data_IF_121902009234
#
_entry.id   IF_121902009234
#
_cell.length_a   1.000
_cell.length_b   1.000
_cell.length_c   1.000
_cell.angle_alpha   90.00
_cell.angle_beta   90.00
_cell.angle_gamma   90.00
#
_symmetry.space_group_name_H-M   'P 1'
#
loop_
_entity.id
_entity.type
_entity.pdbx_description
1 polymer ?
2 non-polymer ?
3 non-polymer ?
4 water ?
#
# COMPACT_ATOMS: atom_id res chain seq x y z
N UNK A 1 9.69 -19.06 24.81
CA UNK A 1 9.45 -18.82 23.36
C UNK A 1 10.63 -19.34 22.54
N UNK A 2 10.45 -20.52 21.95
CA UNK A 2 11.51 -21.12 21.14
C UNK A 2 11.18 -20.96 19.66
N UNK A 3 12.15 -20.47 18.89
CA UNK A 3 11.96 -20.28 17.45
C UNK A 3 12.97 -21.12 16.67
N UNK A 4 12.64 -21.38 15.42
CA UNK A 4 13.50 -22.15 14.52
C UNK A 4 13.89 -21.31 13.33
N UNK A 5 15.18 -21.29 13.02
CA UNK A 5 15.67 -20.52 11.87
C UNK A 5 15.55 -21.43 10.66
N UNK A 6 14.96 -20.92 9.59
CA UNK A 6 14.77 -21.71 8.37
C UNK A 6 15.49 -21.00 7.25
N UNK A 7 16.56 -21.62 6.75
CA UNK A 7 17.37 -21.02 5.70
C UNK A 7 17.59 -21.92 4.49
N UNK A 8 16.88 -23.05 4.41
CA UNK A 8 17.03 -23.95 3.29
C UNK A 8 15.68 -24.37 2.73
N UNK A 9 15.64 -24.71 1.45
CA UNK A 9 14.39 -25.13 0.83
C UNK A 9 13.81 -26.36 1.53
N UNK A 10 14.66 -27.31 1.87
CA UNK A 10 14.20 -28.53 2.55
C UNK A 10 13.58 -28.24 3.91
N UNK A 11 14.19 -27.33 4.65
CA UNK A 11 13.68 -26.97 5.97
C UNK A 11 12.34 -26.27 5.83
N UNK A 12 12.22 -25.44 4.80
CA UNK A 12 10.96 -24.73 4.56
C UNK A 12 9.89 -25.75 4.19
N UNK A 13 10.25 -26.70 3.33
CA UNK A 13 9.30 -27.73 2.91
C UNK A 13 8.82 -28.53 4.13
N UNK A 14 9.74 -28.90 5.01
CA UNK A 14 9.39 -29.65 6.20
C UNK A 14 8.46 -28.87 7.12
N UNK A 15 8.76 -27.58 7.28
CA UNK A 15 7.93 -26.72 8.11
C UNK A 15 6.50 -26.68 7.58
N UNK A 16 6.37 -26.38 6.29
CA UNK A 16 5.06 -26.28 5.67
C UNK A 16 4.26 -27.58 5.74
N UNK A 17 4.96 -28.71 5.72
CA UNK A 17 4.28 -30.01 5.81
C UNK A 17 3.57 -30.12 7.16
N UNK A 18 4.20 -29.58 8.20
CA UNK A 18 3.62 -29.62 9.53
C UNK A 18 2.55 -28.54 9.72
N UNK A 19 2.79 -27.37 9.16
CA UNK A 19 1.87 -26.25 9.28
C UNK A 19 0.54 -26.47 8.57
N UNK A 20 0.56 -27.20 7.46
CA UNK A 20 -0.66 -27.42 6.69
C UNK A 20 -1.86 -27.98 7.45
N UNK A 21 -1.60 -28.67 8.56
CA UNK A 21 -2.67 -29.25 9.37
C UNK A 21 -3.36 -28.25 10.30
N UNK A 22 -2.74 -27.09 10.50
CA UNK A 22 -3.31 -26.07 11.37
C UNK A 22 -4.35 -25.18 10.71
N UNK A 23 -5.28 -24.64 11.51
CA UNK A 23 -6.35 -23.77 11.01
C UNK A 23 -5.98 -22.31 10.77
N UNK A 24 -4.86 -21.86 11.33
CA UNK A 24 -4.47 -20.47 11.15
C UNK A 24 -3.02 -20.25 11.52
N UNK A 25 -2.45 -19.19 10.94
CA UNK A 25 -1.08 -18.81 11.23
C UNK A 25 -0.95 -17.31 11.36
N UNK A 26 -0.04 -16.89 12.23
CA UNK A 26 0.26 -15.49 12.43
C UNK A 26 1.49 -15.24 11.55
N UNK A 27 1.50 -14.12 10.83
CA UNK A 27 2.60 -13.76 9.94
C UNK A 27 3.12 -12.36 10.19
N UNK A 28 4.36 -12.12 9.79
CA UNK A 28 4.97 -10.81 9.90
C UNK A 28 6.23 -10.86 9.04
N UNK A 29 6.82 -9.70 8.77
CA UNK A 29 8.06 -9.64 8.00
C UNK A 29 8.93 -8.55 8.58
N UNK A 30 10.20 -8.57 8.21
CA UNK A 30 11.14 -7.54 8.62
C UNK A 30 11.85 -7.16 7.33
N UNK A 31 12.01 -5.88 7.10
CA UNK A 31 12.67 -5.40 5.89
C UNK A 31 13.30 -4.05 6.19
N UNK A 32 14.26 -3.65 5.36
CA UNK A 32 14.93 -2.37 5.55
C UNK A 32 14.52 -1.39 4.48
N UNK A 33 14.48 -0.11 4.83
CA UNK A 33 14.11 0.93 3.89
C UNK A 33 15.39 1.58 3.38
N UNK A 34 15.74 1.27 2.13
CA UNK A 34 16.94 1.82 1.52
C UNK A 34 16.57 2.64 0.29
N UNK A 35 17.46 2.67 -0.70
CA UNK A 35 17.20 3.45 -1.92
C UNK A 35 16.69 2.57 -3.06
N UNK A 36 16.42 1.30 -2.77
CA UNK A 36 15.93 0.40 -3.80
C UNK A 36 14.47 0.65 -4.15
N UNK A 37 14.07 0.15 -5.32
CA UNK A 37 12.69 0.29 -5.77
C UNK A 37 11.83 -0.67 -4.95
N UNK A 38 12.29 -1.91 -4.89
CA UNK A 38 11.59 -2.93 -4.12
C UNK A 38 12.22 -3.00 -2.73
N UNK A 39 11.39 -3.03 -1.68
CA UNK A 39 11.94 -3.09 -0.33
C UNK A 39 12.82 -4.33 -0.21
N UNK A 40 13.89 -4.22 0.58
CA UNK A 40 14.79 -5.33 0.78
C UNK A 40 14.30 -6.16 1.96
N UNK A 41 13.78 -7.35 1.64
CA UNK A 41 13.25 -8.27 2.63
C UNK A 41 14.34 -8.98 3.42
N UNK A 42 14.25 -8.92 4.74
CA UNK A 42 15.25 -9.56 5.57
C UNK A 42 14.75 -10.78 6.32
N UNK A 43 13.44 -10.90 6.50
CA UNK A 43 12.91 -12.03 7.24
C UNK A 43 11.39 -12.15 7.12
N UNK A 44 10.90 -13.37 7.21
CA UNK A 44 9.46 -13.65 7.21
C UNK A 44 9.26 -14.52 8.44
N UNK A 45 8.27 -14.18 9.25
CA UNK A 45 8.00 -14.95 10.46
C UNK A 45 6.64 -15.61 10.39
N UNK A 46 6.56 -16.84 10.89
CA UNK A 46 5.32 -17.59 10.88
C UNK A 46 5.14 -18.36 12.17
N UNK A 47 3.91 -18.41 12.67
CA UNK A 47 3.61 -19.12 13.91
C UNK A 47 2.23 -19.75 13.80
N UNK A 48 2.13 -21.06 14.05
CA UNK A 48 0.85 -21.76 13.97
C UNK A 48 0.36 -22.20 15.35
N UNK A 49 1.07 -21.77 16.39
CA UNK A 49 0.69 -22.13 17.74
C UNK A 49 1.65 -23.15 18.34
N UNK A 50 2.33 -23.89 17.47
CA UNK A 50 3.28 -24.90 17.90
C UNK A 50 4.64 -24.71 17.24
N UNK A 51 4.64 -24.32 15.97
CA UNK A 51 5.88 -24.08 15.25
C UNK A 51 6.06 -22.59 15.03
N UNK A 52 7.17 -22.06 15.52
CA UNK A 52 7.50 -20.64 15.38
C UNK A 52 8.72 -20.61 14.49
N UNK A 53 8.57 -20.07 13.28
CA UNK A 53 9.68 -20.03 12.34
C UNK A 53 10.10 -18.65 11.88
N UNK A 54 11.42 -18.49 11.75
CA UNK A 54 12.01 -17.26 11.25
C UNK A 54 12.63 -17.76 9.95
N UNK A 55 12.05 -17.31 8.84
CA UNK A 55 12.47 -17.72 7.51
C UNK A 55 13.37 -16.67 6.88
N UNK A 56 14.60 -17.08 6.58
CA UNK A 56 15.59 -16.20 5.98
C UNK A 56 15.47 -16.27 4.46
N UNK A 57 14.91 -15.22 3.83
CA UNK A 57 14.74 -15.20 2.37
C UNK A 57 16.04 -15.36 1.59
N UNK A 58 17.16 -14.97 2.21
CA UNK A 58 18.45 -15.07 1.54
C UNK A 58 18.91 -16.51 1.29
N UNK A 59 18.37 -17.45 2.06
CA UNK A 59 18.77 -18.84 1.87
C UNK A 59 17.76 -19.69 1.13
N UNK A 60 16.59 -19.13 0.83
CA UNK A 60 15.53 -19.85 0.14
C UNK A 60 15.55 -19.63 -1.37
N UNK A 61 15.33 -20.72 -2.12
CA UNK A 61 15.29 -20.65 -3.58
C UNK A 61 13.89 -21.04 -4.06
N UNK A 62 13.34 -22.09 -3.45
CA UNK A 62 12.01 -22.58 -3.82
C UNK A 62 11.00 -22.22 -2.73
N UNK A 63 10.15 -21.24 -3.04
CA UNK A 63 9.12 -20.78 -2.12
C UNK A 63 7.81 -21.54 -2.26
N UNK A 64 7.73 -22.43 -3.24
CA UNK A 64 6.50 -23.18 -3.50
C UNK A 64 5.76 -23.73 -2.27
N UNK A 65 6.46 -24.42 -1.36
CA UNK A 65 5.77 -24.96 -0.18
C UNK A 65 5.05 -23.88 0.64
N UNK A 66 5.70 -22.74 0.83
CA UNK A 66 5.10 -21.66 1.61
C UNK A 66 3.97 -20.99 0.83
N UNK A 67 4.16 -20.81 -0.48
CA UNK A 67 3.10 -20.19 -1.28
C UNK A 67 1.85 -21.07 -1.25
N UNK A 68 2.04 -22.38 -1.13
CA UNK A 68 0.90 -23.29 -1.07
C UNK A 68 0.16 -23.04 0.24
N UNK A 69 0.91 -22.89 1.33
CA UNK A 69 0.32 -22.60 2.62
C UNK A 69 -0.42 -21.26 2.57
N UNK A 70 0.22 -20.27 1.95
CA UNK A 70 -0.36 -18.94 1.86
C UNK A 70 -1.61 -18.82 1.02
N UNK A 71 -1.87 -19.79 0.12
CA UNK A 71 -3.09 -19.73 -0.70
C UNK A 71 -4.11 -20.76 -0.24
N UNK A 72 -3.74 -21.55 0.76
CA UNK A 72 -4.62 -22.60 1.30
C UNK A 72 -5.84 -21.98 1.99
N UNK A 73 -7.05 -22.21 1.45
CA UNK A 73 -8.26 -21.64 2.05
C UNK A 73 -8.57 -22.17 3.45
N UNK A 74 -8.01 -23.35 3.79
CA UNK A 74 -8.25 -23.95 5.11
C UNK A 74 -7.34 -23.40 6.19
N UNK A 75 -6.45 -22.48 5.82
CA UNK A 75 -5.53 -21.87 6.77
C UNK A 75 -5.74 -20.36 6.73
N UNK A 76 -6.26 -19.79 7.81
CA UNK A 76 -6.45 -18.36 7.84
C UNK A 76 -5.13 -17.69 8.18
N UNK A 77 -4.72 -16.72 7.37
CA UNK A 77 -3.49 -16.00 7.63
C UNK A 77 -3.82 -14.69 8.32
N UNK A 78 -3.05 -14.38 9.36
CA UNK A 78 -3.25 -13.15 10.11
C UNK A 78 -1.98 -12.31 10.20
N UNK A 79 -2.15 -11.01 10.24
CA UNK A 79 -1.05 -10.08 10.43
C UNK A 79 -1.61 -8.84 11.10
N UNK A 80 -0.74 -7.95 11.56
CA UNK A 80 -1.17 -6.71 12.18
C UNK A 80 -0.52 -5.55 11.45
N UNK A 81 -1.32 -4.61 10.96
CA UNK A 81 -0.84 -3.44 10.23
C UNK A 81 0.03 -3.95 9.08
N UNK A 82 -0.59 -4.70 8.18
CA UNK A 82 0.16 -5.29 7.08
C UNK A 82 0.30 -4.62 5.73
N UNK A 83 -0.02 -3.33 5.61
CA UNK A 83 0.09 -2.67 4.32
C UNK A 83 1.45 -2.92 3.65
N UNK A 84 2.54 -2.69 4.37
CA UNK A 84 3.86 -2.91 3.81
C UNK A 84 4.15 -4.39 3.63
N UNK A 85 3.62 -5.22 4.53
CA UNK A 85 3.82 -6.66 4.41
C UNK A 85 3.22 -7.15 3.10
N UNK A 86 2.07 -6.60 2.74
CA UNK A 86 1.43 -7.00 1.49
C UNK A 86 2.36 -6.70 0.31
N UNK A 87 3.01 -5.54 0.37
CA UNK A 87 3.92 -5.12 -0.68
C UNK A 87 5.06 -6.13 -0.80
N UNK A 88 5.65 -6.50 0.32
CA UNK A 88 6.75 -7.46 0.33
C UNK A 88 6.30 -8.82 -0.17
N UNK A 89 5.11 -9.26 0.24
CA UNK A 89 4.59 -10.54 -0.19
C UNK A 89 4.43 -10.58 -1.71
N UNK A 90 3.87 -9.52 -2.28
CA UNK A 90 3.69 -9.49 -3.74
C UNK A 90 5.04 -9.56 -4.44
N UNK A 91 6.04 -8.89 -3.89
CA UNK A 91 7.37 -8.88 -4.52
C UNK A 91 8.13 -10.21 -4.45
N UNK A 92 7.89 -11.00 -3.42
CA UNK A 92 8.60 -12.27 -3.32
C UNK A 92 7.79 -13.46 -3.81
N UNK A 93 6.47 -13.41 -3.62
CA UNK A 93 5.59 -14.51 -4.02
C UNK A 93 4.80 -14.26 -5.31
N UNK A 94 4.62 -12.99 -5.66
CA UNK A 94 3.88 -12.66 -6.88
C UNK A 94 2.38 -12.64 -6.66
N UNK A 95 1.96 -12.97 -5.45
CA UNK A 95 0.55 -13.01 -5.09
C UNK A 95 0.41 -12.79 -3.59
N UNK A 96 -0.77 -12.36 -3.15
CA UNK A 96 -1.02 -12.14 -1.74
C UNK A 96 -1.64 -13.37 -1.09
N UNK A 97 -1.39 -13.57 0.20
CA UNK A 97 -1.96 -14.73 0.88
C UNK A 97 -3.48 -14.59 0.96
N UNK A 98 -4.18 -15.72 1.05
CA UNK A 98 -5.63 -15.72 1.16
C UNK A 98 -6.10 -17.00 1.83
N UNK A 99 -7.03 -16.89 2.79
CA UNK A 99 -7.63 -15.63 3.25
C UNK A 99 -6.66 -14.95 4.21
N UNK A 100 -6.67 -13.61 4.19
CA UNK A 100 -5.76 -12.84 5.03
C UNK A 100 -6.54 -11.78 5.81
N UNK A 101 -6.36 -11.79 7.12
CA UNK A 101 -7.06 -10.86 8.01
C UNK A 101 -6.03 -10.02 8.79
N UNK A 102 -6.31 -8.73 8.90
CA UNK A 102 -5.44 -7.79 9.60
C UNK A 102 -6.08 -7.43 10.94
N UNK A 103 -5.41 -7.76 12.04
CA UNK A 103 -5.96 -7.47 13.35
C UNK A 103 -6.12 -5.98 13.62
N UNK A 104 -5.35 -5.14 12.93
CA UNK A 104 -5.47 -3.71 13.14
C UNK A 104 -6.82 -3.25 12.58
N UNK A 105 -7.26 -3.90 11.50
CA UNK A 105 -8.54 -3.57 10.89
C UNK A 105 -9.67 -4.11 11.78
N UNK A 106 -9.51 -5.34 12.27
CA UNK A 106 -10.52 -5.91 13.17
C UNK A 106 -10.70 -4.98 14.37
N UNK A 107 -9.59 -4.57 14.98
CA UNK A 107 -9.63 -3.69 16.15
C UNK A 107 -10.32 -2.36 15.87
N UNK A 108 -10.11 -1.82 14.67
CA UNK A 108 -10.72 -0.56 14.28
C UNK A 108 -12.24 -0.68 14.31
N UNK A 109 -12.77 -1.79 13.82
CA UNK A 109 -14.21 -1.98 13.83
C UNK A 109 -14.71 -2.20 15.26
N UNK A 110 -13.79 -2.57 16.15
CA UNK A 110 -14.13 -2.79 17.56
C UNK A 110 -14.01 -1.47 18.35
N UNK A 111 -13.59 -0.40 17.69
CA UNK A 111 -13.47 0.88 18.36
C UNK A 111 -12.08 1.44 18.58
N UNK A 112 -11.05 0.70 18.15
CA UNK A 112 -9.67 1.15 18.30
C UNK A 112 -9.22 2.02 17.14
N UNK A 113 -8.15 2.81 17.34
CA UNK A 113 -7.65 3.68 16.27
C UNK A 113 -7.14 2.85 15.09
N UNK A 114 -7.41 3.31 13.86
CA UNK A 114 -6.96 2.57 12.68
C UNK A 114 -5.45 2.40 12.67
N UNK A 115 -4.76 3.13 13.54
CA UNK A 115 -3.31 3.05 13.61
C UNK A 115 -2.82 2.40 14.91
N UNK A 116 -3.71 1.70 15.61
CA UNK A 116 -3.35 1.05 16.86
C UNK A 116 -2.09 0.20 16.70
N UNK A 117 -1.06 0.51 17.47
CA UNK A 117 0.20 -0.20 17.38
C UNK A 117 0.21 -1.61 17.95
N UNK A 118 1.07 -2.45 17.38
CA UNK A 118 1.20 -3.82 17.82
C UNK A 118 1.56 -3.91 19.30
N UNK A 119 2.56 -3.16 19.73
CA UNK A 119 2.96 -3.20 21.13
C UNK A 119 1.80 -2.82 22.06
N UNK A 120 1.07 -1.78 21.70
CA UNK A 120 -0.07 -1.34 22.51
C UNK A 120 -1.12 -2.44 22.60
N UNK A 121 -1.37 -3.07 21.47
CA UNK A 121 -2.36 -4.15 21.42
C UNK A 121 -1.93 -5.34 22.28
N UNK A 122 -0.64 -5.69 22.22
CA UNK A 122 -0.14 -6.82 22.99
C UNK A 122 -0.25 -6.51 24.48
N UNK A 123 0.06 -5.28 24.85
CA UNK A 123 -0.02 -4.84 26.24
C UNK A 123 -1.44 -5.02 26.74
N UNK A 124 -2.40 -4.59 25.93
CA UNK A 124 -3.82 -4.67 26.27
C UNK A 124 -4.34 -6.09 26.46
N UNK A 125 -4.01 -6.99 25.54
CA UNK A 125 -4.50 -8.36 25.62
C UNK A 125 -3.68 -9.35 26.44
N UNK A 126 -2.36 -9.18 26.48
CA UNK A 126 -1.52 -10.11 27.24
C UNK A 126 -0.92 -9.52 28.51
N UNK A 127 -0.92 -8.20 28.62
CA UNK A 127 -0.36 -7.57 29.79
C UNK A 127 1.16 -7.59 29.70
N UNK A 128 1.67 -7.89 28.51
CA UNK A 128 3.10 -7.93 28.29
C UNK A 128 3.58 -6.66 27.61
N UNK A 129 4.68 -6.11 28.11
CA UNK A 129 5.26 -4.89 27.54
C UNK A 129 6.42 -5.33 26.65
N UNK A 130 6.24 -5.19 25.34
CA UNK A 130 7.27 -5.59 24.39
C UNK A 130 8.52 -4.72 24.42
N UNK A 131 9.64 -5.32 24.05
CA UNK A 131 10.92 -4.63 24.00
C UNK A 131 11.12 -4.14 22.56
N UNK A 132 11.22 -2.84 22.37
CA UNK A 132 11.39 -2.25 21.04
C UNK A 132 12.84 -1.92 20.71
N UNK A 133 13.77 -2.38 21.54
CA UNK A 133 15.19 -2.11 21.34
C UNK A 133 15.75 -2.58 20.01
N UNK A 134 15.13 -3.60 19.41
CA UNK A 134 15.61 -4.14 18.14
C UNK A 134 14.71 -3.82 16.95
N UNK A 135 13.70 -2.97 17.16
CA UNK A 135 12.77 -2.60 16.10
C UNK A 135 13.46 -1.98 14.88
N UNK A 136 14.31 -0.99 15.12
CA UNK A 136 15.02 -0.31 14.04
C UNK A 136 16.45 -0.81 13.90
N UNK A 137 16.60 -2.05 13.45
CA UNK A 137 17.92 -2.64 13.26
C UNK A 137 18.12 -3.07 11.80
N UNK A 138 19.32 -3.50 11.47
CA UNK A 138 19.64 -3.92 10.10
C UNK A 138 19.21 -5.38 9.87
N UNK A 139 18.03 -5.55 9.31
CA UNK A 139 17.50 -6.89 9.06
C UNK A 139 18.20 -7.67 7.96
N UNK A 140 19.16 -7.03 7.29
CA UNK A 140 19.91 -7.70 6.24
C UNK A 140 21.29 -8.16 6.70
N UNK A 141 21.65 -7.77 7.92
CA UNK A 141 22.95 -8.16 8.47
C UNK A 141 22.88 -9.64 8.86
N UNK A 142 24.00 -10.34 8.76
CA UNK A 142 24.04 -11.77 9.08
C UNK A 142 25.32 -12.19 9.79
N UNK A 143 25.21 -13.10 10.76
CA UNK A 143 23.93 -13.68 11.19
C UNK A 143 23.18 -12.66 12.04
N UNK A 144 21.86 -12.79 12.09
CA UNK A 144 21.06 -11.90 12.91
C UNK A 144 21.40 -12.27 14.35
N UNK A 145 21.33 -11.28 15.25
CA UNK A 145 21.64 -11.55 16.65
C UNK A 145 20.46 -12.25 17.31
N UNK A 146 20.72 -12.86 18.46
CA UNK A 146 19.66 -13.55 19.18
C UNK A 146 18.57 -12.56 19.55
N UNK A 147 18.97 -11.37 19.98
CA UNK A 147 18.01 -10.33 20.34
C UNK A 147 17.14 -9.95 19.16
N UNK A 148 17.75 -9.86 17.98
CA UNK A 148 16.97 -9.52 16.78
C UNK A 148 15.95 -10.61 16.51
N UNK A 149 16.39 -11.86 16.58
CA UNK A 149 15.51 -12.98 16.32
C UNK A 149 14.34 -13.02 17.31
N UNK A 150 14.63 -12.72 18.57
CA UNK A 150 13.59 -12.71 19.60
C UNK A 150 12.56 -11.63 19.31
N UNK A 151 13.02 -10.46 18.87
CA UNK A 151 12.10 -9.38 18.54
C UNK A 151 11.19 -9.83 17.40
N UNK A 152 11.80 -10.36 16.34
CA UNK A 152 11.06 -10.82 15.18
C UNK A 152 10.07 -11.93 15.54
N UNK A 153 10.50 -12.84 16.41
CA UNK A 153 9.66 -13.96 16.83
C UNK A 153 8.46 -13.47 17.64
N UNK A 154 8.69 -12.49 18.52
CA UNK A 154 7.62 -11.96 19.35
C UNK A 154 6.48 -11.37 18.54
N UNK A 155 6.79 -10.85 17.36
CA UNK A 155 5.77 -10.25 16.50
C UNK A 155 4.72 -11.23 16.01
N UNK A 156 5.02 -12.53 16.04
CA UNK A 156 4.02 -13.51 15.64
C UNK A 156 3.59 -14.35 16.84
N UNK A 157 4.50 -14.55 17.80
CA UNK A 157 4.20 -15.32 19.00
C UNK A 157 3.00 -14.74 19.74
N UNK A 158 3.05 -13.45 20.05
CA UNK A 158 1.94 -12.82 20.76
C UNK A 158 0.74 -12.51 19.88
N UNK A 159 0.94 -12.48 18.57
CA UNK A 159 -0.17 -12.18 17.68
C UNK A 159 -1.22 -13.28 17.61
N UNK A 160 -0.80 -14.54 17.53
CA UNK A 160 -1.76 -15.63 17.40
C UNK A 160 -2.89 -15.65 18.44
N UNK A 161 -2.56 -15.58 19.74
CA UNK A 161 -3.67 -15.61 20.70
C UNK A 161 -4.63 -14.44 20.50
N UNK A 162 -4.08 -13.27 20.17
CA UNK A 162 -4.89 -12.08 19.95
C UNK A 162 -5.80 -12.21 18.73
N UNK A 163 -5.37 -12.94 17.70
CA UNK A 163 -6.23 -13.10 16.53
C UNK A 163 -7.54 -13.78 16.94
N UNK A 164 -7.46 -14.77 17.82
CA UNK A 164 -8.66 -15.48 18.27
C UNK A 164 -9.57 -14.56 19.06
N UNK A 165 -8.98 -13.74 19.92
CA UNK A 165 -9.73 -12.79 20.74
C UNK A 165 -10.42 -11.74 19.90
N UNK A 166 -9.68 -11.14 18.97
CA UNK A 166 -10.28 -10.12 18.11
C UNK A 166 -11.32 -10.67 17.14
N UNK A 167 -11.17 -11.90 16.68
CA UNK A 167 -12.17 -12.46 15.78
C UNK A 167 -13.48 -12.60 16.53
N UNK A 168 -13.40 -12.98 17.80
CA UNK A 168 -14.61 -13.12 18.61
C UNK A 168 -15.21 -11.73 18.88
N UNK A 169 -14.37 -10.77 19.28
CA UNK A 169 -14.86 -9.42 19.55
C UNK A 169 -15.53 -8.80 18.33
N UNK A 170 -14.89 -8.94 17.17
CA UNK A 170 -15.43 -8.35 15.96
C UNK A 170 -16.75 -9.01 15.56
N UNK A 171 -16.82 -10.33 15.67
CA UNK A 171 -18.05 -11.01 15.30
C UNK A 171 -19.19 -10.60 16.25
N UNK A 172 -18.87 -10.56 17.54
CA UNK A 172 -19.84 -10.20 18.58
C UNK A 172 -20.44 -8.82 18.39
N UNK A 173 -19.72 -7.94 17.70
CA UNK A 173 -20.17 -6.58 17.47
C UNK A 173 -20.99 -6.43 16.19
N UNK A 174 -21.04 -7.49 15.38
CA UNK A 174 -21.79 -7.45 14.14
C UNK A 174 -21.02 -6.83 12.98
N UNK A 175 -19.75 -6.52 13.20
CA UNK A 175 -18.94 -5.91 12.15
C UNK A 175 -17.98 -6.82 11.41
N UNK A 176 -18.04 -8.13 11.64
CA UNK A 176 -17.11 -9.02 10.96
C UNK A 176 -17.19 -8.96 9.43
N UNK A 177 -18.41 -8.98 8.86
CA UNK A 177 -18.46 -8.92 7.39
C UNK A 177 -17.77 -7.67 6.86
N UNK A 178 -18.04 -6.54 7.49
CA UNK A 178 -17.44 -5.28 7.06
C UNK A 178 -15.92 -5.28 7.22
N UNK A 179 -15.45 -5.79 8.36
CA UNK A 179 -14.01 -5.84 8.62
C UNK A 179 -13.30 -6.71 7.60
N UNK A 180 -13.90 -7.85 7.23
CA UNK A 180 -13.26 -8.73 6.26
C UNK A 180 -13.31 -8.10 4.86
N UNK A 181 -14.37 -7.35 4.57
CA UNK A 181 -14.45 -6.69 3.28
C UNK A 181 -13.37 -5.60 3.23
N UNK A 182 -13.16 -4.92 4.36
CA UNK A 182 -12.16 -3.86 4.42
C UNK A 182 -10.76 -4.46 4.23
N UNK A 183 -10.53 -5.64 4.80
CA UNK A 183 -9.25 -6.30 4.63
C UNK A 183 -9.07 -6.61 3.15
N UNK A 184 -10.13 -7.08 2.51
CA UNK A 184 -10.07 -7.41 1.09
C UNK A 184 -9.76 -6.17 0.27
N UNK A 185 -10.39 -5.04 0.63
CA UNK A 185 -10.18 -3.81 -0.10
C UNK A 185 -8.71 -3.38 -0.08
N UNK A 186 -8.08 -3.44 1.10
CA UNK A 186 -6.67 -3.05 1.18
C UNK A 186 -5.83 -3.98 0.31
N UNK A 187 -6.18 -5.27 0.32
CA UNK A 187 -5.45 -6.24 -0.46
C UNK A 187 -5.61 -5.95 -1.96
N UNK A 188 -6.83 -5.64 -2.39
CA UNK A 188 -7.06 -5.34 -3.79
C UNK A 188 -6.27 -4.10 -4.22
N UNK A 189 -6.22 -3.08 -3.37
CA UNK A 189 -5.47 -1.87 -3.71
C UNK A 189 -3.99 -2.16 -3.88
N UNK A 190 -3.42 -2.96 -2.98
CA UNK A 190 -2.00 -3.30 -3.06
C UNK A 190 -1.66 -4.12 -4.30
N UNK A 191 -2.64 -4.84 -4.83
CA UNK A 191 -2.42 -5.68 -6.01
C UNK A 191 -2.36 -4.86 -7.29
N UNK A 192 -2.91 -3.65 -7.26
CA UNK A 192 -2.93 -2.80 -8.44
C UNK A 192 -1.50 -2.46 -8.85
N UNK A 193 -1.21 -2.57 -10.15
CA UNK A 193 0.12 -2.28 -10.68
C UNK A 193 0.03 -1.06 -11.58
N UNK A 194 0.89 -0.07 -11.34
CA UNK A 194 0.88 1.14 -12.15
C UNK A 194 1.64 0.92 -13.45
N UNK A 195 0.95 1.07 -14.57
CA UNK A 195 1.59 0.92 -15.87
C UNK A 195 2.41 2.19 -16.08
N UNK A 196 3.60 2.05 -16.68
CA UNK A 196 4.47 3.21 -16.92
C UNK A 196 3.74 4.38 -17.61
N UNK A 197 2.87 4.05 -18.56
CA UNK A 197 2.12 5.08 -19.28
C UNK A 197 1.16 5.88 -18.41
N UNK A 198 0.90 5.38 -17.20
CA UNK A 198 -0.01 6.05 -16.27
C UNK A 198 0.71 6.64 -15.06
N UNK A 199 2.04 6.53 -15.03
CA UNK A 199 2.82 7.04 -13.92
C UNK A 199 2.57 8.53 -13.66
N UNK A 200 2.40 9.29 -14.73
CA UNK A 200 2.18 10.73 -14.62
C UNK A 200 0.94 11.10 -13.80
N UNK A 201 -0.07 10.25 -13.85
CA UNK A 201 -1.32 10.50 -13.13
C UNK A 201 -1.13 10.64 -11.62
N UNK A 202 -0.04 10.07 -11.11
CA UNK A 202 0.22 10.12 -9.68
C UNK A 202 1.05 11.31 -9.22
N UNK A 203 1.51 12.12 -10.16
CA UNK A 203 2.28 13.32 -9.82
C UNK A 203 1.19 14.37 -9.52
N UNK A 204 1.05 14.70 -8.23
CA UNK A 204 0.00 15.60 -7.76
C UNK A 204 -0.11 17.02 -8.30
N UNK A 205 0.89 17.51 -9.03
CA UNK A 205 0.79 18.86 -9.59
C UNK A 205 0.77 18.80 -11.12
N UNK A 206 0.51 17.62 -11.66
CA UNK A 206 0.44 17.44 -13.11
C UNK A 206 -0.73 18.24 -13.68
N UNK A 207 -1.76 18.47 -12.87
CA UNK A 207 -2.93 19.21 -13.32
C UNK A 207 -2.61 20.66 -13.70
N UNK A 208 -1.50 21.18 -13.20
CA UNK A 208 -1.12 22.55 -13.49
C UNK A 208 -0.50 22.74 -14.87
N UNK A 209 -0.24 21.63 -15.55
CA UNK A 209 0.37 21.66 -16.88
C UNK A 209 -0.63 21.76 -18.01
N UNK A 210 -0.19 22.37 -19.11
CA UNK A 210 -1.04 22.46 -20.29
C UNK A 210 -0.79 21.18 -21.08
N UNK A 211 -1.53 21.00 -22.17
CA UNK A 211 -1.44 19.78 -22.97
C UNK A 211 -0.05 19.32 -23.42
N UNK A 212 0.70 20.20 -24.06
CA UNK A 212 2.02 19.84 -24.54
C UNK A 212 2.94 19.47 -23.38
N UNK A 213 2.84 20.24 -22.29
CA UNK A 213 3.64 19.99 -21.11
C UNK A 213 3.26 18.66 -20.50
N UNK A 214 1.97 18.37 -20.49
CA UNK A 214 1.49 17.12 -19.91
C UNK A 214 1.96 15.93 -20.75
N UNK A 215 1.98 16.09 -22.07
CA UNK A 215 2.44 15.01 -22.93
C UNK A 215 3.87 14.71 -22.55
N UNK A 216 4.65 15.75 -22.26
CA UNK A 216 6.04 15.59 -21.87
C UNK A 216 6.11 14.83 -20.55
N UNK A 217 5.31 15.24 -19.57
CA UNK A 217 5.33 14.59 -18.26
C UNK A 217 5.00 13.10 -18.39
N UNK A 218 4.05 12.78 -19.26
CA UNK A 218 3.67 11.38 -19.46
C UNK A 218 4.86 10.57 -19.94
N UNK A 219 5.57 11.08 -20.95
CA UNK A 219 6.72 10.37 -21.49
C UNK A 219 7.84 10.28 -20.45
N UNK A 220 8.06 11.37 -19.72
CA UNK A 220 9.10 11.42 -18.70
C UNK A 220 8.86 10.46 -17.54
N UNK A 221 7.63 10.43 -17.04
CA UNK A 221 7.29 9.57 -15.90
C UNK A 221 7.29 8.10 -16.30
N UNK A 222 6.94 7.82 -17.56
CA UNK A 222 6.92 6.46 -18.11
C UNK A 222 8.37 5.97 -18.10
N UNK A 223 9.24 6.75 -18.71
CA UNK A 223 10.66 6.43 -18.77
C UNK A 223 11.26 6.25 -17.37
N UNK A 224 10.95 7.18 -16.46
CA UNK A 224 11.51 7.10 -15.10
C UNK A 224 11.09 5.86 -14.33
N UNK A 225 9.81 5.49 -14.42
CA UNK A 225 9.34 4.32 -13.69
C UNK A 225 9.99 3.06 -14.24
N UNK A 226 10.15 2.99 -15.55
CA UNK A 226 10.79 1.83 -16.17
C UNK A 226 12.24 1.76 -15.73
N UNK A 227 12.92 2.90 -15.70
CA UNK A 227 14.31 2.95 -15.29
C UNK A 227 14.46 2.55 -13.83
N UNK A 228 13.52 3.01 -13.00
CA UNK A 228 13.54 2.67 -11.58
C UNK A 228 13.42 1.16 -11.38
N UNK A 229 12.50 0.54 -12.11
CA UNK A 229 12.29 -0.90 -12.01
C UNK A 229 13.49 -1.66 -12.58
N UNK A 230 14.13 -1.10 -13.60
CA UNK A 230 15.29 -1.72 -14.23
C UNK A 230 16.50 -1.71 -13.30
N UNK A 231 16.74 -0.56 -12.68
CA UNK A 231 17.87 -0.37 -11.78
C UNK A 231 17.61 -0.76 -10.34
N UNK A 232 16.34 -0.98 -10.01
CA UNK A 232 15.90 -1.29 -8.65
C UNK A 232 16.30 -0.12 -7.76
N UNK A 233 15.83 1.05 -8.16
CA UNK A 233 16.06 2.30 -7.44
C UNK A 233 14.74 3.03 -7.33
N UNK A 234 14.46 3.59 -6.16
CA UNK A 234 13.23 4.35 -5.96
C UNK A 234 13.24 5.42 -7.05
N UNK A 235 12.07 5.73 -7.62
CA UNK A 235 11.99 6.71 -8.69
C UNK A 235 12.71 8.04 -8.45
N UNK A 236 12.68 8.54 -7.22
CA UNK A 236 13.32 9.82 -6.96
C UNK A 236 14.85 9.75 -6.99
N UNK A 237 15.40 8.54 -6.95
CA UNK A 237 16.84 8.38 -7.01
C UNK A 237 17.27 8.25 -8.47
N UNK A 238 16.31 8.28 -9.38
CA UNK A 238 16.58 8.23 -10.81
C UNK A 238 16.62 9.71 -11.23
N UNK A 239 15.50 10.38 -11.00
CA UNK A 239 15.37 11.82 -11.26
C UNK A 239 14.37 12.31 -10.22
N UNK A 240 14.77 13.29 -9.42
CA UNK A 240 13.88 13.83 -8.38
C UNK A 240 12.57 14.30 -9.00
N UNK A 241 11.48 14.03 -8.30
CA UNK A 241 10.15 14.38 -8.76
C UNK A 241 10.03 15.84 -9.20
N UNK A 242 10.57 16.75 -8.39
CA UNK A 242 10.50 18.18 -8.72
C UNK A 242 11.26 18.46 -10.01
N UNK A 243 12.40 17.80 -10.17
CA UNK A 243 13.22 17.98 -11.36
C UNK A 243 12.50 17.47 -12.61
N UNK A 244 11.85 16.32 -12.48
CA UNK A 244 11.13 15.75 -13.61
C UNK A 244 9.99 16.67 -14.03
N UNK A 245 9.28 17.21 -13.05
CA UNK A 245 8.16 18.11 -13.32
C UNK A 245 8.68 19.35 -14.05
N UNK A 246 9.81 19.88 -13.58
CA UNK A 246 10.41 21.07 -14.19
C UNK A 246 10.73 20.81 -15.65
N UNK A 247 11.26 19.62 -15.96
CA UNK A 247 11.59 19.31 -17.34
C UNK A 247 10.31 19.35 -18.17
N UNK A 248 9.23 18.82 -17.61
CA UNK A 248 7.95 18.81 -18.31
C UNK A 248 7.38 20.21 -18.47
N UNK A 249 7.48 21.01 -17.41
CA UNK A 249 6.95 22.37 -17.44
C UNK A 249 7.72 23.32 -18.33
N UNK A 250 9.04 23.30 -18.23
CA UNK A 250 9.86 24.21 -19.00
C UNK A 250 10.35 23.73 -20.37
N UNK A 251 10.16 22.46 -20.66
CA UNK A 251 10.54 21.89 -21.96
C UNK A 251 11.95 22.35 -22.41
N UNK A 252 12.98 22.06 -21.62
CA UNK A 252 14.37 22.43 -21.92
C UNK A 252 14.90 21.83 -23.22
N UNK A 253 15.80 22.56 -23.89
CA UNK A 253 16.37 22.09 -25.13
C UNK A 253 17.87 21.87 -25.14
N UNK A 254 18.51 21.98 -23.98
CA UNK A 254 19.95 21.76 -23.89
C UNK A 254 20.36 21.29 -22.50
N UNK A 255 21.56 20.74 -22.39
CA UNK A 255 22.07 20.26 -21.11
C UNK A 255 22.28 21.46 -20.19
N UNK A 256 22.68 22.59 -20.79
CA UNK A 256 22.90 23.79 -19.99
C UNK A 256 21.60 24.19 -19.32
N UNK A 257 20.50 24.03 -20.03
CA UNK A 257 19.19 24.38 -19.46
C UNK A 257 18.80 23.44 -18.34
N UNK A 258 19.18 22.17 -18.44
CA UNK A 258 18.86 21.21 -17.39
C UNK A 258 19.58 21.66 -16.11
N UNK A 259 20.80 22.17 -16.28
CA UNK A 259 21.57 22.65 -15.14
C UNK A 259 20.84 23.84 -14.53
N UNK A 260 20.36 24.75 -15.38
CA UNK A 260 19.64 25.93 -14.91
C UNK A 260 18.39 25.53 -14.14
N UNK A 261 17.74 24.45 -14.56
CA UNK A 261 16.53 23.98 -13.90
C UNK A 261 16.78 23.30 -12.56
N UNK A 262 18.06 23.09 -12.23
CA UNK A 262 18.37 22.48 -10.94
C UNK A 262 18.71 21.01 -10.91
N UNK A 263 18.73 20.34 -12.06
CA UNK A 263 19.07 18.92 -12.06
C UNK A 263 20.51 18.75 -11.60
N UNK A 264 20.75 17.65 -10.88
CA UNK A 264 22.07 17.36 -10.35
C UNK A 264 23.04 16.90 -11.43
N UNK A 265 24.33 16.96 -11.10
CA UNK A 265 25.35 16.55 -12.05
C UNK A 265 25.15 15.11 -12.48
N UNK A 266 24.76 14.26 -11.53
CA UNK A 266 24.52 12.84 -11.80
C UNK A 266 23.30 12.65 -12.69
N UNK A 267 22.22 13.35 -12.38
CA UNK A 267 21.00 13.22 -13.18
C UNK A 267 21.31 13.62 -14.62
N UNK A 268 22.08 14.69 -14.78
CA UNK A 268 22.43 15.17 -16.11
C UNK A 268 23.39 14.26 -16.88
N UNK A 269 24.47 13.81 -16.23
CA UNK A 269 25.41 12.97 -16.96
C UNK A 269 24.81 11.62 -17.36
N UNK A 270 23.97 11.06 -16.50
CA UNK A 270 23.35 9.77 -16.79
C UNK A 270 22.07 9.85 -17.61
N UNK A 271 21.22 10.83 -17.32
CA UNK A 271 19.93 10.93 -18.00
C UNK A 271 19.67 12.17 -18.85
N UNK A 272 20.57 13.15 -18.80
CA UNK A 272 20.39 14.37 -19.56
C UNK A 272 19.96 14.22 -21.00
N UNK A 273 20.73 13.48 -21.78
CA UNK A 273 20.43 13.28 -23.19
C UNK A 273 19.04 12.65 -23.37
N UNK A 274 18.72 11.65 -22.55
CA UNK A 274 17.42 10.99 -22.63
C UNK A 274 16.28 11.95 -22.34
N UNK A 275 16.44 12.75 -21.28
CA UNK A 275 15.40 13.71 -20.89
C UNK A 275 15.14 14.70 -22.01
N UNK A 276 16.20 15.22 -22.62
CA UNK A 276 16.05 16.18 -23.71
C UNK A 276 15.37 15.53 -24.92
N UNK A 277 15.67 14.26 -25.18
CA UNK A 277 15.06 13.56 -26.30
C UNK A 277 13.57 13.37 -26.05
N UNK A 278 13.19 13.10 -24.80
CA UNK A 278 11.78 12.91 -24.47
C UNK A 278 11.03 14.23 -24.65
N UNK A 279 11.68 15.34 -24.28
CA UNK A 279 11.07 16.65 -24.44
C UNK A 279 10.84 16.90 -25.93
N UNK A 280 11.84 16.59 -26.75
CA UNK A 280 11.72 16.81 -28.18
C UNK A 280 10.64 15.90 -28.77
N UNK A 281 10.53 14.69 -28.26
CA UNK A 281 9.52 13.75 -28.74
C UNK A 281 8.12 14.32 -28.50
N UNK A 282 7.92 14.88 -27.31
CA UNK A 282 6.63 15.45 -26.95
C UNK A 282 6.35 16.68 -27.81
N UNK A 283 7.41 17.39 -28.17
CA UNK A 283 7.31 18.60 -28.98
C UNK A 283 6.84 18.30 -30.40
N UNK A 284 7.25 17.14 -30.92
CA UNK A 284 6.90 16.75 -32.28
C UNK A 284 5.69 15.83 -32.36
N UNK A 285 5.10 15.51 -31.20
CA UNK A 285 3.93 14.65 -31.17
C UNK A 285 2.74 15.32 -31.85
N UNK A 286 1.93 14.54 -32.59
CA UNK A 286 0.77 15.12 -33.26
C UNK A 286 -0.30 15.38 -32.20
N UNK A 287 -1.03 16.49 -32.34
CA UNK A 287 -2.06 16.84 -31.37
C UNK A 287 -3.08 15.74 -31.09
N UNK A 288 -3.38 14.91 -32.08
CA UNK A 288 -4.34 13.83 -31.88
C UNK A 288 -3.75 12.72 -31.03
N UNK A 289 -2.49 12.90 -30.61
CA UNK A 289 -1.82 11.92 -29.77
C UNK A 289 -1.55 12.50 -28.39
N UNK A 290 -1.90 13.77 -28.21
CA UNK A 290 -1.70 14.46 -26.93
C UNK A 290 -2.76 14.06 -25.92
N UNK A 291 -2.41 14.07 -24.63
CA UNK A 291 -3.35 13.72 -23.57
C UNK A 291 -4.32 14.86 -23.27
N UNK A 292 -5.46 14.53 -22.69
CA UNK A 292 -6.45 15.55 -22.34
C UNK A 292 -6.02 16.19 -21.03
N UNK A 293 -6.20 17.51 -20.90
CA UNK A 293 -5.79 18.17 -19.66
C UNK A 293 -6.54 17.61 -18.45
N UNK A 294 -5.89 17.65 -17.29
CA UNK A 294 -6.50 17.15 -16.07
C UNK A 294 -7.46 18.17 -15.48
N UNK A 295 -8.49 17.69 -14.81
CA UNK A 295 -9.48 18.56 -14.20
C UNK A 295 -9.28 18.55 -12.69
N UNK A 296 -8.74 19.65 -12.17
CA UNK A 296 -8.49 19.77 -10.74
C UNK A 296 -9.82 19.78 -10.00
N UNK A 297 -10.04 18.72 -9.25
CA UNK A 297 -11.26 18.58 -8.48
C UNK A 297 -11.56 19.82 -7.66
N UNK A 298 -10.54 20.33 -6.98
CA UNK A 298 -10.71 21.51 -6.14
C UNK A 298 -11.27 22.72 -6.86
N UNK A 299 -11.07 22.79 -8.18
CA UNK A 299 -11.58 23.93 -8.94
C UNK A 299 -12.94 23.74 -9.59
N UNK A 300 -13.61 22.63 -9.27
CA UNK A 300 -14.95 22.37 -9.80
C UNK A 300 -16.00 23.09 -8.97
N UNK A 301 -16.99 23.73 -9.62
CA UNK A 301 -18.02 24.44 -8.86
C UNK A 301 -18.76 23.50 -7.91
N UNK A 302 -18.86 23.91 -6.64
CA UNK A 302 -19.54 23.11 -5.64
C UNK A 302 -18.68 22.15 -4.85
N UNK A 303 -17.40 22.04 -5.19
CA UNK A 303 -16.50 21.12 -4.48
C UNK A 303 -16.48 21.31 -2.95
N UNK A 304 -16.15 22.52 -2.50
CA UNK A 304 -16.08 22.77 -1.06
C UNK A 304 -17.39 22.51 -0.34
N UNK A 305 -18.49 22.90 -0.96
CA UNK A 305 -19.81 22.70 -0.36
C UNK A 305 -20.12 21.21 -0.28
N UNK A 306 -19.83 20.48 -1.35
CA UNK A 306 -20.09 19.03 -1.39
C UNK A 306 -19.22 18.29 -0.37
N UNK A 307 -17.95 18.66 -0.29
CA UNK A 307 -17.03 18.01 0.64
C UNK A 307 -17.55 18.17 2.08
N UNK A 308 -17.91 19.39 2.43
CA UNK A 308 -18.42 19.69 3.76
C UNK A 308 -19.70 18.90 4.03
N UNK A 309 -20.58 18.85 3.03
CA UNK A 309 -21.84 18.12 3.15
C UNK A 309 -21.59 16.64 3.40
N UNK A 310 -20.64 16.06 2.67
CA UNK A 310 -20.31 14.66 2.83
C UNK A 310 -19.71 14.40 4.22
N UNK A 311 -18.82 15.28 4.66
CA UNK A 311 -18.21 15.13 5.98
C UNK A 311 -19.31 15.13 7.04
N UNK A 312 -20.29 16.01 6.87
CA UNK A 312 -21.39 16.10 7.82
C UNK A 312 -22.18 14.79 7.82
N UNK A 313 -22.40 14.24 6.62
CA UNK A 313 -23.13 12.99 6.50
C UNK A 313 -22.38 11.86 7.18
N UNK A 314 -21.07 11.81 6.96
CA UNK A 314 -20.24 10.78 7.56
C UNK A 314 -20.35 10.84 9.08
N UNK A 315 -20.39 12.06 9.62
CA UNK A 315 -20.51 12.21 11.06
C UNK A 315 -21.81 11.60 11.55
N UNK A 316 -22.91 11.84 10.84
CA UNK A 316 -24.20 11.29 11.22
C UNK A 316 -24.21 9.77 11.15
N UNK A 317 -23.63 9.23 10.08
CA UNK A 317 -23.56 7.79 9.90
C UNK A 317 -22.72 7.19 11.03
N UNK A 318 -21.64 7.89 11.37
CA UNK A 318 -20.73 7.45 12.44
C UNK A 318 -21.43 7.32 13.79
N UNK A 319 -22.20 8.35 14.15
CA UNK A 319 -22.90 8.35 15.43
C UNK A 319 -24.04 7.33 15.45
N UNK A 320 -24.65 7.10 14.30
CA UNK A 320 -25.76 6.16 14.19
C UNK A 320 -25.31 4.70 14.26
N UNK A 321 -24.25 4.36 13.53
CA UNK A 321 -23.76 3.00 13.50
C UNK A 321 -22.67 2.71 14.52
N UNK A 322 -22.30 3.73 15.28
CA UNK A 322 -21.28 3.59 16.32
C UNK A 322 -19.99 3.04 15.72
N UNK A 323 -19.50 3.73 14.69
CA UNK A 323 -18.28 3.34 14.01
C UNK A 323 -17.50 4.62 13.73
N UNK A 324 -16.19 4.54 13.78
CA UNK A 324 -15.33 5.71 13.56
C UNK A 324 -15.55 6.39 12.21
N UNK A 325 -15.58 7.72 12.24
CA UNK A 325 -15.77 8.49 11.01
C UNK A 325 -14.55 8.31 10.11
N UNK A 326 -13.38 8.14 10.72
CA UNK A 326 -12.16 7.97 9.94
C UNK A 326 -12.21 6.65 9.17
N UNK A 327 -12.84 5.64 9.77
CA UNK A 327 -12.96 4.35 9.13
C UNK A 327 -13.98 4.44 8.01
N UNK A 328 -15.06 5.18 8.25
CA UNK A 328 -16.10 5.36 7.25
C UNK A 328 -15.61 6.07 6.00
N UNK A 329 -14.88 7.17 6.19
CA UNK A 329 -14.39 7.91 5.03
C UNK A 329 -13.19 8.81 5.28
N UNK A 330 -12.18 8.65 4.44
CA UNK A 330 -10.98 9.46 4.51
C UNK A 330 -11.17 10.54 3.46
N UNK A 331 -10.32 11.57 3.50
CA UNK A 331 -10.38 12.65 2.53
C UNK A 331 -10.19 12.03 1.13
N UNK A 332 -9.29 11.06 1.04
CA UNK A 332 -9.02 10.38 -0.24
C UNK A 332 -10.29 9.75 -0.79
N UNK A 333 -11.03 9.07 0.06
CA UNK A 333 -12.27 8.40 -0.38
C UNK A 333 -13.36 9.40 -0.75
N UNK A 334 -13.45 10.51 -0.03
CA UNK A 334 -14.45 11.51 -0.38
C UNK A 334 -14.11 12.10 -1.75
N UNK A 335 -12.84 12.41 -1.96
CA UNK A 335 -12.41 12.97 -3.26
C UNK A 335 -12.61 11.95 -4.37
N UNK A 336 -12.42 10.67 -4.05
CA UNK A 336 -12.59 9.60 -5.04
C UNK A 336 -14.04 9.59 -5.52
N UNK A 337 -14.97 9.75 -4.58
CA UNK A 337 -16.38 9.78 -4.90
C UNK A 337 -16.75 10.99 -5.76
N UNK A 338 -16.19 12.14 -5.43
CA UNK A 338 -16.49 13.36 -6.19
C UNK A 338 -15.84 13.34 -7.58
N UNK A 339 -14.64 12.77 -7.68
CA UNK A 339 -13.99 12.66 -8.98
C UNK A 339 -14.85 11.78 -9.88
N UNK A 340 -15.50 10.79 -9.27
CA UNK A 340 -16.37 9.87 -10.00
C UNK A 340 -17.64 10.61 -10.43
N UNK A 341 -18.23 11.33 -9.49
CA UNK A 341 -19.46 12.08 -9.73
C UNK A 341 -19.33 13.06 -10.88
N UNK A 342 -18.19 13.74 -10.93
CA UNK A 342 -17.96 14.73 -11.97
C UNK A 342 -17.12 14.21 -13.16
N UNK A 343 -16.86 12.90 -13.18
CA UNK A 343 -16.08 12.28 -14.25
C UNK A 343 -14.81 13.07 -14.54
N UNK A 344 -14.06 13.39 -13.51
CA UNK A 344 -12.83 14.16 -13.65
C UNK A 344 -11.62 13.34 -14.03
N UNK A 345 -11.74 12.03 -13.93
CA UNK A 345 -10.63 11.16 -14.29
C UNK A 345 -11.08 9.71 -14.41
N UNK A 346 -10.32 8.90 -15.15
CA UNK A 346 -10.68 7.50 -15.32
C UNK A 346 -10.48 6.71 -14.04
N UNK A 347 -11.49 5.92 -13.68
CA UNK A 347 -11.44 5.09 -12.48
C UNK A 347 -11.90 3.69 -12.87
N UNK A 348 -11.10 2.69 -12.49
CA UNK A 348 -11.41 1.30 -12.80
C UNK A 348 -12.63 0.76 -12.08
N UNK A 349 -12.76 1.07 -10.79
CA UNK A 349 -13.87 0.57 -10.01
C UNK A 349 -14.74 1.68 -9.42
N UNK A 350 -15.93 1.29 -8.95
CA UNK A 350 -16.86 2.21 -8.33
C UNK A 350 -16.21 2.72 -7.04
N UNK A 351 -16.47 3.99 -6.68
CA UNK A 351 -15.90 4.57 -5.46
C UNK A 351 -16.12 3.71 -4.23
N UNK A 352 -15.11 3.63 -3.38
CA UNK A 352 -15.18 2.86 -2.16
C UNK A 352 -16.33 3.27 -1.25
N UNK A 353 -16.66 4.57 -1.19
CA UNK A 353 -17.74 5.03 -0.33
C UNK A 353 -19.13 4.50 -0.68
N UNK A 354 -19.34 4.13 -1.94
CA UNK A 354 -20.64 3.62 -2.36
C UNK A 354 -20.58 2.16 -2.80
N UNK A 355 -19.55 1.45 -2.34
CA UNK A 355 -19.40 0.04 -2.68
C UNK A 355 -19.03 -0.75 -1.44
N UNK A 356 -19.07 -2.08 -1.57
CA UNK A 356 -18.73 -2.92 -0.44
C UNK A 356 -19.49 -2.58 0.83
N UNK A 357 -18.82 -2.75 1.97
CA UNK A 357 -19.48 -2.48 3.25
C UNK A 357 -19.93 -1.04 3.46
N UNK A 358 -19.17 -0.08 2.94
CA UNK A 358 -19.56 1.32 3.10
C UNK A 358 -20.84 1.62 2.33
N UNK A 359 -20.95 1.08 1.13
CA UNK A 359 -22.13 1.32 0.32
C UNK A 359 -23.37 0.79 1.01
N UNK A 360 -23.25 -0.39 1.61
CA UNK A 360 -24.38 -0.99 2.30
C UNK A 360 -24.86 -0.06 3.42
N UNK A 361 -23.93 0.70 3.99
CA UNK A 361 -24.27 1.63 5.07
C UNK A 361 -24.77 2.99 4.64
N UNK A 362 -24.15 3.56 3.60
CA UNK A 362 -24.53 4.91 3.20
C UNK A 362 -24.63 5.26 1.72
N UNK A 363 -24.63 4.28 0.82
CA UNK A 363 -24.74 4.59 -0.60
C UNK A 363 -26.03 5.37 -0.89
N UNK A 364 -27.13 4.92 -0.32
CA UNK A 364 -28.41 5.59 -0.55
C UNK A 364 -28.33 7.06 -0.13
N UNK A 365 -27.80 7.31 1.06
CA UNK A 365 -27.66 8.68 1.57
C UNK A 365 -26.69 9.51 0.73
N UNK A 366 -25.60 8.89 0.30
CA UNK A 366 -24.62 9.60 -0.54
C UNK A 366 -25.19 9.97 -1.91
N UNK A 367 -25.92 9.05 -2.53
CA UNK A 367 -26.52 9.34 -3.84
C UNK A 367 -27.56 10.44 -3.70
N UNK A 368 -28.29 10.43 -2.58
CA UNK A 368 -29.30 11.44 -2.34
C UNK A 368 -28.62 12.81 -2.21
N UNK A 369 -27.50 12.83 -1.49
CA UNK A 369 -26.75 14.06 -1.28
C UNK A 369 -26.21 14.59 -2.60
N UNK A 370 -25.70 13.70 -3.43
CA UNK A 370 -25.13 14.07 -4.73
C UNK A 370 -26.15 14.64 -5.72
N UNK A 371 -27.44 14.44 -5.44
CA UNK A 371 -28.47 14.96 -6.34
C UNK A 371 -28.47 16.49 -6.28
N UNK A 372 -27.82 17.04 -5.26
CA UNK A 372 -27.77 18.48 -5.07
C UNK A 372 -26.64 19.14 -5.85
N UNK A 373 -25.83 18.33 -6.51
CA UNK A 373 -24.71 18.83 -7.30
C UNK A 373 -24.78 18.26 -8.71
N UNK A 374 -24.92 19.14 -9.72
CA UNK A 374 -25.00 18.65 -11.09
C UNK A 374 -23.78 17.89 -11.56
N UNK A 375 -24.01 16.79 -12.28
CA UNK A 375 -22.92 15.99 -12.82
C UNK A 375 -22.29 16.78 -13.97
X LIG B 1 -17.33 25.72 -3.94
X LIG B 1 -18.33 24.87 -3.27
X LIG B 1 -16.01 25.07 -3.93
X LIG B 1 -17.74 25.95 -5.34
X LIG B 1 -17.25 27.02 -3.23
X LIG C 1 -5.98 18.48 -0.22
X LIG C 1 -6.96 17.38 -0.33
X LIG C 1 -5.33 18.43 1.10
X LIG C 1 -4.96 18.33 -1.27
X LIG C 1 -6.69 19.77 -0.38
X LIG D 1 -9.34 6.43 -7.98
X LIG D 1 -10.39 5.47 -8.41
X LIG D 1 -8.90 6.06 -6.62
X LIG D 1 -8.20 6.35 -8.91
X LIG D 1 -9.89 7.79 -7.97
X LIG E 1 -6.93 11.97 5.46
X LIG E 1 -6.23 10.67 5.50
X LIG E 1 -6.48 12.81 6.57
X LIG E 1 -6.62 12.64 4.18
X LIG E 1 -8.39 11.75 5.56
X LIG F 1 -17.16 26.70 6.69
X LIG F 1 -16.81 28.01 7.28
X LIG F 1 -16.03 26.19 5.90
X LIG F 1 -17.48 25.75 7.77
X LIG F 1 -18.33 26.86 5.81
X LIG G 1 22.62 13.19 -6.53
X LIG G 1 22.08 12.88 -5.19
X LIG G 1 23.51 12.09 -6.97
X LIG G 1 21.52 13.35 -7.49
X LIG G 1 23.40 14.45 -6.46
X LIG H 1 -6.60 6.25 3.14
X LIG H 1 -6.54 5.60 4.47
X LIG H 1 -6.30 7.69 3.30
X LIG H 1 -5.58 5.64 2.26
X LIG H 1 -7.94 6.08 2.56
X LIG I 1 7.81 -7.46 13.05
X LIG J 1 4.35 -6.29 9.46
X LIG K 1 9.20 -28.96 11.36
X LIG L 1 17.42 4.60 -21.53
X LIG M 1 9.27 -32.69 3.45
#
# INVERSE_FOLDING_TARGET
>A
MNYQMITTDDALASLCEAVRAFPAIALDTEFVRTRTYYPQLGLIQLFDGEHLALIDPLGITDWSPLKAILRDPSITKFLHAGSEDLEVFLNVFGELPQPLIDTQILAAFCGRPMSWGFASMVEEYSGVTLDKSESRTDWLARPLTERQCEYAAADVWYLLPITAKLMVETEASGWLPAALDECRLMQMRRQEVVAPEDAWRDITNAWQLRTRQLACLQLLADWRLRKARERDLAVNFVVREEHLWSVARYMPGSLGELDSLGLSGSEIRFHGKTLLALVEKAQTLPEDALPQPMLNLMDMPGYRKAFKAIKSLITDVSETHKISAELLASRRQINQLLNWHWKLKPQNNLPELISGWRGELMAEALHNLLQEYPQ
>B hetero
1 SO4 S O1 O2 O3 O4
>C hetero
1 SO4 S O1 O2 O3 O4
>D hetero
1 SO4 S O1 O2 O3 O4
>E hetero
1 SO4 S O1 O2 O3 O4
>F hetero
1 SO4 S O1 O2 O3 O4
>G hetero
1 SO4 S O1 O2 O3 O4
>H hetero
1 SO4 S O1 O2 O3 O4
>I hetero
1 ZN ZN
>J hetero
1 ZN ZN
>K hetero
1 ZN ZN
>L hetero
1 ZN ZN
>M hetero
1 ZN ZN
#
